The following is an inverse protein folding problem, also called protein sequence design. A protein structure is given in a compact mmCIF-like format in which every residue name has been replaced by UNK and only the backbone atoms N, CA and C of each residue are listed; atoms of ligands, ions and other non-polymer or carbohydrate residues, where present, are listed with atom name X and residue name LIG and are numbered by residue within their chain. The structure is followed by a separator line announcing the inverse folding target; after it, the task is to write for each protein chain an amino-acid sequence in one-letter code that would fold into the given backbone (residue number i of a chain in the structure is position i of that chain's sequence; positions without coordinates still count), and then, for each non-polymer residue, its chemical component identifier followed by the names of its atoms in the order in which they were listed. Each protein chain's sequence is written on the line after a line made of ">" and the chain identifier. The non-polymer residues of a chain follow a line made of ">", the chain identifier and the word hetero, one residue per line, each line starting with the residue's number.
data_IF_447587693977
#
_entry.id   IF_447587693977
#
_cell.length_a   1.000
_cell.length_b   1.000
_cell.length_c   1.000
_cell.angle_alpha   90.00
_cell.angle_beta   90.00
_cell.angle_gamma   90.00
#
_symmetry.space_group_name_H-M   'P 1'
#
loop_
_entity.id
_entity.type
_entity.pdbx_description
1 polymer ?
#
# COMPACT_ATOMS: atom_id res chain seq x y z
N UNK A 1 51.97 -36.56 -1.81
CA UNK A 1 50.51 -37.21 -2.64
C UNK A 1 51.20 -37.15 -4.31
N UNK A 2 51.25 -38.06 -5.11
CA UNK A 2 51.27 -37.99 -6.75
C UNK A 2 49.57 -37.64 -7.25
N UNK A 3 49.53 -37.24 -7.91
CA UNK A 3 48.45 -36.63 -8.82
C UNK A 3 47.93 -38.24 -9.15
N UNK A 4 48.01 -39.63 -9.60
CA UNK A 4 47.59 -40.59 -9.64
C UNK A 4 47.27 -40.82 -8.29
N UNK A 5 47.79 -40.97 -7.02
CA UNK A 5 47.15 -41.08 -5.71
C UNK A 5 46.18 -40.29 -5.51
N UNK A 6 46.07 -39.18 -5.54
CA UNK A 6 45.17 -38.17 -5.25
C UNK A 6 43.87 -38.80 -6.58
N UNK A 7 44.22 -39.26 -7.81
CA UNK A 7 43.31 -39.71 -8.68
C UNK A 7 42.22 -40.87 -8.32
N UNK A 8 43.00 -41.85 -7.50
CA UNK A 8 42.74 -43.01 -6.93
C UNK A 8 42.00 -42.88 -6.02
N UNK A 9 42.31 -41.65 -5.06
CA UNK A 9 41.69 -41.58 -3.64
C UNK A 9 40.17 -40.54 -3.96
N UNK A 10 40.30 -40.13 -4.70
CA UNK A 10 38.77 -39.48 -5.04
C UNK A 10 38.14 -40.27 -6.35
N UNK A 11 38.28 -40.98 -6.76
CA UNK A 11 37.70 -41.91 -8.01
C UNK A 11 37.63 -41.12 -9.02
N UNK A 12 38.65 -40.47 -9.29
CA UNK A 12 38.34 -39.00 -10.89
C UNK A 12 40.02 -39.43 -11.97
N UNK A 13 39.34 -39.49 -13.22
CA UNK A 13 40.31 -39.63 -13.95
C UNK A 13 41.51 -38.53 -14.05
N UNK A 14 42.60 -39.23 -14.00
CA UNK A 14 43.96 -38.54 -13.98
C UNK A 14 43.93 -37.21 -14.88
N UNK A 15 43.09 -37.19 -15.91
CA UNK A 15 43.25 -36.04 -16.35
C UNK A 15 42.14 -35.18 -16.14
N UNK A 16 40.95 -35.35 -15.23
CA UNK A 16 40.17 -34.34 -13.92
C UNK A 16 41.40 -33.70 -12.90
N UNK A 17 42.10 -34.72 -12.49
CA UNK A 17 43.44 -34.34 -11.45
C UNK A 17 44.57 -32.97 -12.30
N UNK A 18 44.88 -33.40 -13.39
CA UNK A 18 45.69 -32.50 -14.12
C UNK A 18 45.14 -31.16 -14.48
N UNK A 19 43.58 -31.18 -14.87
CA UNK A 19 43.14 -29.91 -15.55
C UNK A 19 42.66 -29.34 -13.76
N UNK A 20 42.69 -29.57 -12.60
CA UNK A 20 41.98 -29.05 -11.27
C UNK A 20 43.79 -28.32 -10.91
N UNK A 21 45.16 -29.74 -11.30
CA UNK A 21 46.10 -29.39 -10.65
C UNK A 21 46.84 -27.57 -11.06
N UNK A 22 46.89 -27.76 -12.55
CA UNK A 22 47.35 -26.47 -13.34
C UNK A 22 46.75 -25.06 -12.66
N UNK A 23 45.02 -25.01 -12.51
CA UNK A 23 44.60 -23.96 -11.83
C UNK A 23 45.51 -23.85 -10.30
N UNK A 24 45.44 -24.92 -9.87
CA UNK A 24 45.48 -24.75 -8.25
C UNK A 24 47.12 -24.32 -7.76
N UNK A 25 48.00 -24.51 -8.88
CA UNK A 25 49.01 -24.27 -8.52
C UNK A 25 49.46 -22.40 -8.84
N UNK A 26 48.50 -21.86 -9.33
CA UNK A 26 48.15 -20.91 -9.74
C UNK A 26 47.46 -19.92 -9.06
N UNK A 27 46.44 -19.92 -8.54
CA UNK A 27 45.14 -19.58 -7.79
C UNK A 27 44.66 -20.55 -5.97
N UNK A 28 45.67 -21.40 -6.13
CA UNK A 28 44.96 -22.11 -4.74
C UNK A 28 43.69 -22.56 -5.11
N UNK A 29 43.00 -22.66 -3.47
CA UNK A 29 41.76 -23.65 -3.66
C UNK A 29 40.56 -22.63 -4.30
N UNK A 30 41.36 -21.31 -4.23
CA UNK A 30 40.48 -20.39 -4.91
C UNK A 30 40.33 -20.47 -6.70
N UNK A 31 40.88 -20.88 -7.05
CA UNK A 31 40.73 -21.82 -8.45
C UNK A 31 40.16 -22.87 -8.64
N UNK A 32 40.03 -23.45 -7.89
CA UNK A 32 39.35 -24.71 -8.34
C UNK A 32 37.86 -24.71 -7.93
N UNK A 33 37.60 -22.97 -7.74
CA UNK A 33 35.94 -22.51 -7.80
C UNK A 33 34.97 -23.07 -8.82
N UNK A 34 34.02 -23.78 -9.17
CA UNK A 34 33.52 -24.16 -10.65
C UNK A 34 32.86 -22.60 -11.39
N UNK A 35 33.27 -21.82 -12.19
CA UNK A 35 32.92 -21.36 -12.75
C UNK A 35 31.96 -21.87 -13.58
N UNK A 36 30.54 -21.94 -13.38
CA UNK A 36 29.44 -22.69 -14.04
C UNK A 36 29.83 -22.29 -15.39
N UNK A 37 29.65 -22.87 -16.96
CA UNK A 37 29.97 -23.24 -18.05
C UNK A 37 29.18 -21.79 -18.29
N UNK A 38 30.07 -20.98 -19.45
CA UNK A 38 29.57 -19.54 -19.70
C UNK A 38 28.21 -20.10 -20.62
N UNK A 39 27.03 -19.76 -20.34
CA UNK A 39 25.65 -19.79 -20.83
C UNK A 39 25.70 -19.03 -22.46
N UNK A 40 24.96 -19.59 -23.29
CA UNK A 40 24.57 -19.25 -24.64
C UNK A 40 24.68 -17.85 -24.38
N UNK A 41 25.89 -17.13 -26.00
CA UNK A 41 25.72 -16.04 -25.33
C UNK A 41 24.56 -14.82 -25.36
N UNK A 42 24.71 -13.62 -25.33
CA UNK A 42 23.61 -12.94 -25.55
C UNK A 42 22.99 -12.11 -26.32
N UNK A 43 22.36 -12.59 -27.33
CA UNK A 43 21.77 -11.79 -28.37
C UNK A 43 21.49 -10.37 -28.48
N UNK A 44 21.40 -9.65 -27.80
CA UNK A 44 21.11 -8.33 -27.06
C UNK A 44 22.11 -7.79 -26.56
N UNK A 45 23.10 -6.48 -26.65
CA UNK A 45 24.18 -6.15 -26.26
C UNK A 45 23.59 -5.63 -24.66
N UNK A 46 24.32 -5.11 -23.90
CA UNK A 46 23.38 -4.32 -22.55
C UNK A 46 23.67 -2.51 -23.53
N UNK A 47 24.46 -2.22 -24.57
CA UNK A 47 24.31 -1.04 -24.70
C UNK A 47 22.83 -1.08 -25.24
N UNK A 48 22.29 -2.24 -26.20
CA UNK A 48 20.99 -2.23 -26.56
C UNK A 48 19.91 -1.83 -25.56
N UNK A 49 20.15 -2.85 -24.38
CA UNK A 49 18.98 -3.38 -23.52
C UNK A 49 18.82 -1.59 -23.19
N UNK A 50 19.59 -0.61 -23.36
CA UNK A 50 19.83 0.73 -22.44
C UNK A 50 18.85 1.30 -23.48
N UNK A 51 18.93 1.47 -24.75
CA UNK A 51 17.73 2.06 -25.62
C UNK A 51 16.10 0.94 -25.21
N UNK A 52 16.18 0.00 -25.24
CA UNK A 52 14.75 -0.92 -24.92
C UNK A 52 14.48 -0.15 -23.77
N UNK A 53 14.79 0.22 -22.59
CA UNK A 53 14.93 0.46 -21.20
C UNK A 53 14.34 1.86 -21.18
N UNK A 54 15.20 2.81 -22.06
CA UNK A 54 14.40 4.06 -22.10
C UNK A 54 13.31 4.28 -23.19
N UNK A 55 13.18 3.07 -24.13
CA UNK A 55 11.41 2.72 -24.85
C UNK A 55 10.85 2.50 -23.78
N UNK A 56 10.64 1.70 -23.34
CA UNK A 56 9.80 1.07 -22.27
C UNK A 56 9.35 2.54 -21.07
N UNK A 57 10.21 2.99 -20.49
CA UNK A 57 10.07 4.21 -19.85
C UNK A 57 9.42 5.45 -20.27
N UNK A 58 9.25 5.22 -21.32
CA UNK A 58 8.01 6.24 -21.91
C UNK A 58 6.64 5.74 -22.03
N UNK A 59 6.61 4.35 -21.66
CA UNK A 59 5.03 3.94 -21.63
C UNK A 59 4.53 3.20 -22.86
N UNK A 60 3.60 2.29 -22.49
CA UNK A 60 3.32 1.58 -23.51
C UNK A 60 2.13 2.35 -24.55
N UNK A 61 1.36 3.30 -24.18
CA UNK A 61 1.14 4.33 -25.26
C UNK A 61 1.95 4.94 -26.37
N UNK A 62 3.42 5.37 -25.73
CA UNK A 62 4.34 6.11 -26.71
C UNK A 62 4.88 5.45 -27.63
N UNK A 63 4.60 3.78 -26.94
CA UNK A 63 5.18 2.87 -28.29
C UNK A 63 4.21 2.73 -28.89
N UNK A 64 3.24 2.87 -29.42
CA UNK A 64 2.15 2.85 -30.13
C UNK A 64 1.12 1.61 -29.65
N UNK A 65 1.04 1.54 -28.42
CA UNK A 65 -0.36 0.35 -27.83
C UNK A 65 -1.28 1.41 -27.10
N UNK A 66 -2.42 0.57 -27.52
CA UNK A 66 -3.56 1.66 -27.13
C UNK A 66 -3.87 2.03 -25.59
N UNK A 67 -3.06 0.96 -24.58
CA UNK A 67 -3.47 1.46 -23.25
C UNK A 67 -2.24 1.07 -22.60
N UNK A 68 -2.14 1.46 -21.24
CA UNK A 68 -1.28 2.35 -20.59
C UNK A 68 -0.64 0.50 -19.89
N UNK A 69 -0.98 -0.78 -20.54
CA UNK A 69 -0.53 -2.22 -20.02
C UNK A 69 0.72 -2.44 -20.59
N UNK A 70 1.65 -3.05 -19.99
CA UNK A 70 3.17 -3.65 -20.36
C UNK A 70 2.71 -5.44 -20.11
N UNK A 71 2.38 -6.04 -21.73
CA UNK A 71 2.68 -7.25 -21.38
C UNK A 71 4.45 -8.07 -22.12
N UNK A 72 4.46 -9.13 -21.31
CA UNK A 72 5.54 -9.73 -21.82
C UNK A 72 5.74 -9.72 -23.39
N UNK A 73 4.05 -9.98 -24.24
CA UNK A 73 4.81 -10.25 -25.84
C UNK A 73 4.78 -8.16 -26.54
N UNK A 74 4.46 -7.62 -26.11
CA UNK A 74 4.30 -5.72 -26.20
C UNK A 74 6.08 -5.64 -25.68
N UNK A 75 6.27 -5.91 -25.03
CA UNK A 75 7.36 -5.96 -24.68
C UNK A 75 8.87 -6.68 -25.68
N UNK A 76 8.45 -8.12 -25.76
CA UNK A 76 9.10 -8.55 -26.93
C UNK A 76 9.06 -7.85 -28.09
N UNK A 77 8.15 -6.91 -28.14
CA UNK A 77 7.77 -6.51 -29.65
C UNK A 77 8.72 -5.18 -29.75
N UNK A 78 8.65 -4.09 -28.32
CA UNK A 78 9.05 -3.36 -28.31
C UNK A 78 11.23 -3.90 -28.70
N UNK A 79 11.37 -5.03 -28.08
CA UNK A 79 12.98 -5.55 -27.70
C UNK A 79 13.39 -5.62 -29.67
N UNK A 80 12.38 -6.35 -30.38
CA UNK A 80 12.71 -6.52 -31.75
C UNK A 80 12.44 -5.32 -32.86
N UNK A 81 11.39 -4.19 -32.53
CA UNK A 81 11.56 -3.04 -32.82
C UNK A 81 13.12 -2.22 -32.87
N UNK A 82 13.43 -2.33 -31.53
CA UNK A 82 14.45 -1.77 -31.18
C UNK A 82 16.26 -2.32 -31.82
N UNK A 83 16.56 -3.52 -31.47
CA UNK A 83 17.45 -4.33 -31.63
C UNK A 83 17.34 -5.41 -32.49
N UNK A 84 16.56 -5.77 -33.68
CA UNK A 84 15.82 -6.57 -34.35
C UNK A 84 16.21 -8.01 -33.77
N UNK A 85 16.01 -8.31 -32.80
CA UNK A 85 16.50 -9.14 -31.88
C UNK A 85 14.69 -9.77 -31.12
N UNK A 86 14.43 -10.99 -32.12
CA UNK A 86 13.34 -11.68 -31.35
C UNK A 86 13.43 -12.57 -30.20
N UNK A 87 12.57 -12.16 -29.50
CA UNK A 87 12.32 -12.86 -28.28
C UNK A 87 11.30 -13.69 -28.00
N UNK A 88 11.09 -15.11 -27.38
CA UNK A 88 10.20 -15.20 -26.96
C UNK A 88 9.60 -14.74 -25.33
N UNK A 89 8.17 -14.55 -25.20
CA UNK A 89 7.89 -13.51 -23.86
C UNK A 89 8.13 -14.24 -22.59
N UNK A 90 8.27 -15.57 -22.83
CA UNK A 90 9.23 -16.12 -21.75
C UNK A 90 10.28 -15.92 -21.46
N UNK A 91 10.94 -15.82 -22.33
CA UNK A 91 12.58 -14.92 -22.34
C UNK A 91 12.43 -13.31 -21.70
N UNK A 92 11.77 -12.59 -21.91
CA UNK A 92 11.68 -11.34 -22.00
C UNK A 92 11.35 -10.84 -20.14
N UNK A 93 10.96 -11.97 -19.69
CA UNK A 93 10.37 -12.40 -17.97
C UNK A 93 11.98 -11.94 -17.33
N UNK A 94 13.11 -12.91 -17.62
CA UNK A 94 13.68 -13.15 -17.45
C UNK A 94 15.28 -12.08 -17.14
N UNK A 95 15.00 -11.14 -18.88
CA UNK A 95 15.40 -10.02 -19.51
C UNK A 95 14.96 -8.95 -18.50
N UNK A 96 13.62 -8.29 -18.33
CA UNK A 96 12.85 -7.48 -17.64
C UNK A 96 13.65 -7.72 -15.65
N UNK A 97 13.15 -8.99 -15.05
CA UNK A 97 13.86 -9.40 -13.78
C UNK A 97 15.49 -8.72 -13.25
N UNK A 98 16.33 -9.10 -14.41
CA UNK A 98 17.70 -8.60 -14.74
C UNK A 98 17.99 -7.25 -14.49
N UNK A 99 17.50 -6.31 -15.14
CA UNK A 99 16.99 -5.11 -15.25
C UNK A 99 16.77 -4.38 -14.57
N UNK A 100 15.66 -4.73 -12.92
CA UNK A 100 15.24 -4.61 -12.01
C UNK A 100 13.53 -4.43 -11.94
N UNK A 101 12.56 -4.88 -13.12
CA UNK A 101 11.70 -4.88 -13.11
C UNK A 101 11.06 -5.60 -12.79
N UNK A 102 9.89 -5.53 -12.31
CA UNK A 102 8.99 -6.16 -11.75
C UNK A 102 7.59 -6.22 -11.88
N UNK A 103 6.60 -6.67 -11.95
CA UNK A 103 5.63 -6.62 -12.03
C UNK A 103 4.76 -5.81 -10.98
N UNK A 104 4.53 -4.83 -11.52
CA UNK A 104 3.49 -3.69 -10.59
C UNK A 104 1.96 -3.70 -10.74
N UNK A 105 1.12 -3.41 -9.64
CA UNK A 105 -0.25 -3.04 -10.03
C UNK A 105 -0.27 -1.99 -9.71
N UNK A 106 -1.15 -0.93 -10.72
CA UNK A 106 -0.74 0.31 -10.87
C UNK A 106 -1.99 1.13 -9.99
N UNK A 107 -1.52 1.97 -8.75
CA UNK A 107 -2.06 2.87 -8.42
C UNK A 107 -3.00 3.58 -9.11
N UNK A 108 -4.35 4.06 -8.63
CA UNK A 108 -4.94 4.97 -9.41
C UNK A 108 -4.57 6.26 -8.08
N UNK A 109 -4.50 7.46 -9.26
CA UNK A 109 -4.45 8.88 -8.94
C UNK A 109 -5.35 9.86 -9.65
N UNK A 110 -5.85 10.82 -8.66
CA UNK A 110 -6.99 11.46 -9.15
C UNK A 110 -5.80 12.86 -10.15
N UNK A 111 -6.83 13.36 -11.12
CA UNK A 111 -5.66 14.36 -12.44
C UNK A 111 -5.83 15.51 -11.27
N UNK A 112 -6.60 15.97 -10.69
CA UNK A 112 -6.99 17.12 -9.76
C UNK A 112 -6.29 17.03 -8.44
N UNK A 113 -5.46 16.29 -8.03
CA UNK A 113 -4.80 16.23 -7.30
C UNK A 113 -3.38 16.92 -7.23
N UNK A 114 -3.11 17.84 -6.36
CA UNK A 114 -2.14 19.11 -6.11
C UNK A 114 -1.27 18.79 -5.15
N UNK A 115 0.15 17.81 -5.44
CA UNK A 115 1.15 17.78 -4.66
C UNK A 115 1.94 18.83 -4.01
N UNK A 116 2.21 20.17 -4.75
CA UNK A 116 2.54 21.40 -4.09
C UNK A 116 1.98 21.83 -2.98
N UNK A 117 0.54 21.74 -3.00
CA UNK A 117 -0.54 21.83 -1.54
C UNK A 117 -0.53 20.75 -1.08
N UNK A 118 -0.01 19.77 -1.17
CA UNK A 118 0.18 18.58 -0.10
C UNK A 118 1.25 18.99 0.78
N UNK A 119 2.68 19.12 0.08
CA UNK A 119 3.99 19.29 0.65
C UNK A 119 3.87 20.77 1.22
N UNK A 120 3.08 21.42 0.90
CA UNK A 120 2.60 22.55 1.75
C UNK A 120 2.12 22.80 3.26
N UNK A 121 1.15 21.76 2.84
CA UNK A 121 -0.08 21.21 4.24
C UNK A 121 1.19 20.63 5.16
N UNK A 122 1.63 19.27 4.58
CA UNK A 122 2.54 18.88 5.72
C UNK A 122 4.17 19.57 5.71
N UNK A 123 4.26 20.48 5.48
CA UNK A 123 5.71 21.15 5.69
C UNK A 123 5.51 22.65 6.92
N UNK A 124 4.35 23.11 6.37
CA UNK A 124 3.75 24.47 6.91
C UNK A 124 2.43 24.39 7.91
N UNK A 125 1.50 23.69 7.50
CA UNK A 125 -0.03 23.57 8.04
C UNK A 125 0.18 23.07 9.46
N UNK A 126 0.31 21.65 8.88
CA UNK A 126 0.80 20.53 9.98
C UNK A 126 1.83 21.16 11.84
N UNK A 127 2.85 21.74 11.33
CA UNK A 127 3.76 22.19 12.23
C UNK A 127 2.84 23.16 13.30
N UNK A 128 2.24 24.02 12.54
CA UNK A 128 1.60 25.30 12.97
C UNK A 128 0.07 24.47 13.65
N UNK A 129 -0.10 23.47 13.27
CA UNK A 129 -1.41 22.95 13.79
C UNK A 129 -1.20 22.07 14.82
N UNK A 130 -0.12 21.78 15.09
CA UNK A 130 0.46 20.67 16.37
C UNK A 130 0.62 21.91 17.57
N UNK A 131 1.11 22.93 17.25
CA UNK A 131 1.52 24.11 17.90
C UNK A 131 0.20 24.58 18.63
N UNK A 132 -0.61 24.70 17.62
CA UNK A 132 -2.14 25.52 17.94
C UNK A 132 -2.84 24.76 18.90
N UNK A 133 -2.78 22.84 18.72
CA UNK A 133 -3.57 22.24 19.14
C UNK A 133 -3.12 21.52 21.17
N UNK A 134 -1.42 21.90 20.89
CA UNK A 134 -0.34 22.06 21.96
C UNK A 134 -1.24 23.30 22.91
N UNK A 135 -1.44 24.68 22.58
CA UNK A 135 -1.57 25.85 23.00
C UNK A 135 -3.07 25.70 23.92
N UNK A 136 -3.82 25.08 23.18
CA UNK A 136 -5.41 24.91 23.54
C UNK A 136 -5.29 23.75 24.32
N UNK A 137 -4.05 22.66 24.19
CA UNK A 137 -5.17 21.38 25.21
C UNK A 137 -5.70 20.88 23.94
N UNK A 138 -5.68 20.71 23.07
CA UNK A 138 -6.98 20.36 22.13
C UNK A 138 -6.02 18.81 21.95
N UNK A 139 -7.09 18.22 21.71
CA UNK A 139 -7.18 16.72 20.82
C UNK A 139 -6.56 16.87 19.40
N UNK A 140 -5.91 16.42 18.47
CA UNK A 140 -5.76 16.55 17.31
C UNK A 140 -6.57 15.10 16.91
N UNK A 141 -7.44 15.46 15.84
CA UNK A 141 -8.58 14.14 15.30
C UNK A 141 -8.45 14.01 13.90
N UNK A 142 -8.22 13.32 13.52
CA UNK A 142 -8.56 12.52 12.36
C UNK A 142 -9.82 11.85 11.74
N UNK A 143 -10.46 12.23 11.32
CA UNK A 143 -11.83 11.62 10.65
C UNK A 143 -12.27 11.45 9.30
N UNK A 144 -12.91 10.11 8.88
CA UNK A 144 -13.36 9.62 8.13
C UNK A 144 -14.36 8.68 7.84
N UNK A 145 -15.19 8.39 6.94
CA UNK A 145 -16.30 7.52 6.50
C UNK A 145 -15.81 6.81 5.67
N UNK A 146 -16.16 5.21 6.08
CA UNK A 146 -16.33 4.09 5.14
C UNK A 146 -17.27 3.32 4.83
N UNK A 147 -17.58 3.06 3.67
CA UNK A 147 -18.63 1.66 3.42
C UNK A 147 -17.95 0.23 3.36
N UNK A 148 -18.88 -0.46 3.70
CA UNK A 148 -18.41 -1.69 3.47
C UNK A 148 -19.59 -2.47 2.82
N UNK A 149 -19.53 -3.46 2.07
CA UNK A 149 -20.60 -4.20 1.39
C UNK A 149 -20.91 -5.91 1.50
N UNK A 150 -21.81 -6.35 2.01
CA UNK A 150 -22.08 -7.63 2.20
C UNK A 150 -21.50 -8.25 0.97
N UNK A 151 -20.90 -7.92 -0.50
CA UNK A 151 -19.95 -8.25 -1.66
C UNK A 151 -19.05 -8.49 -0.77
N UNK A 152 -18.24 -10.28 -1.12
CA UNK A 152 -16.81 -10.16 -0.22
C UNK A 152 -15.60 -9.45 -0.76
N UNK A 153 -14.82 -9.18 -0.23
CA UNK A 153 -13.65 -8.47 -0.86
C UNK A 153 -13.02 -9.48 -0.96
N UNK A 154 -12.72 -9.91 -2.26
CA UNK A 154 -11.57 -11.02 -2.81
C UNK A 154 -10.23 -10.21 -2.15
N UNK A 155 -9.78 -10.91 -1.47
CA UNK A 155 -7.87 -11.00 -1.36
C UNK A 155 -7.23 -12.46 -1.74
N UNK A 156 -6.02 -12.51 -2.02
CA UNK A 156 -5.50 -13.80 -2.03
C UNK A 156 -5.15 -14.40 -1.24
N UNK A 157 -5.45 -15.81 -0.75
CA UNK A 157 -4.85 -16.77 -0.25
C UNK A 157 -4.37 -18.05 0.09
N UNK A 158 -3.60 -18.81 0.30
CA UNK A 158 -3.08 -20.15 0.23
C UNK A 158 -3.75 -21.34 0.03
N UNK A 159 -3.63 -22.19 -1.13
CA UNK A 159 -4.45 -23.46 -1.53
C UNK A 159 -3.52 -24.00 -2.39
N UNK A 160 -3.67 -25.38 -2.57
CA UNK A 160 -3.11 -26.32 -3.03
C UNK A 160 -2.80 -26.25 -4.61
N UNK A 161 -1.97 -26.03 -5.38
CA UNK A 161 -1.45 -25.90 -6.40
C UNK A 161 -2.29 -26.49 -7.71
N UNK A 162 -3.58 -25.56 -8.36
CA UNK A 162 -4.23 -25.78 -9.07
C UNK A 162 -5.33 -26.23 -8.33
N UNK A 163 -5.47 -25.61 -7.28
CA UNK A 163 -7.09 -25.63 -6.41
C UNK A 163 -7.67 -24.45 -6.29
N UNK A 164 -7.93 -23.62 -7.23
CA UNK A 164 -8.67 -22.09 -6.83
C UNK A 164 -9.46 -22.19 -5.41
N UNK A 165 -9.53 -21.24 -4.73
CA UNK A 165 -10.48 -21.36 -3.95
C UNK A 165 -11.59 -20.65 -3.77
N UNK A 166 -13.09 -21.01 -4.08
CA UNK A 166 -14.08 -20.36 -4.21
C UNK A 166 -15.32 -19.60 -3.09
N UNK A 167 -15.23 -18.45 -3.14
CA UNK A 167 -15.78 -17.64 -2.17
C UNK A 167 -17.38 -18.22 -2.60
N UNK A 168 -18.11 -18.66 -1.98
CA UNK A 168 -19.93 -18.79 -2.09
C UNK A 168 -20.46 -17.67 -1.37
N UNK A 169 -21.60 -17.03 -1.77
CA UNK A 169 -22.14 -16.06 -1.56
C UNK A 169 -23.40 -15.25 -1.88
N UNK A 170 -24.64 -14.63 -0.95
CA UNK A 170 -25.23 -14.35 -1.59
C UNK A 170 -25.31 -12.89 -2.31
N UNK A 171 -26.01 -12.89 -3.32
CA UNK A 171 -25.55 -11.31 -4.09
C UNK A 171 -26.48 -10.76 -3.55
N UNK A 172 -25.94 -9.45 -2.52
CA UNK A 172 -26.91 -8.71 -1.50
C UNK A 172 -26.10 -7.13 -1.25
N UNK A 173 -26.38 -6.00 -1.81
CA UNK A 173 -25.96 -4.95 -2.06
C UNK A 173 -26.08 -3.99 -0.97
N UNK A 174 -27.25 -4.59 0.12
CA UNK A 174 -26.85 -3.93 1.51
C UNK A 174 -25.04 -3.15 1.74
N UNK A 175 -25.17 -2.37 2.42
CA UNK A 175 -24.08 -1.83 2.39
C UNK A 175 -24.38 -1.38 4.10
N UNK A 176 -23.20 -1.72 4.85
CA UNK A 176 -22.81 -0.56 6.15
C UNK A 176 -21.67 0.56 6.29
N UNK A 177 -22.43 1.41 6.48
CA UNK A 177 -21.31 2.44 6.59
C UNK A 177 -21.05 2.72 8.16
N UNK A 178 -19.63 3.40 8.17
CA UNK A 178 -18.67 3.23 9.26
C UNK A 178 -18.31 4.91 9.25
N UNK A 179 -18.30 5.39 10.27
CA UNK A 179 -17.25 6.55 11.00
C UNK A 179 -16.10 6.36 11.85
N UNK A 180 -15.03 6.79 11.35
CA UNK A 180 -14.39 6.80 12.87
C UNK A 180 -13.19 7.87 12.65
N UNK A 181 -13.01 8.14 14.13
CA UNK A 181 -12.07 9.42 14.43
C UNK A 181 -10.70 8.81 15.23
N UNK A 182 -10.11 8.68 14.70
CA UNK A 182 -8.17 8.80 15.03
C UNK A 182 -7.83 9.64 15.99
N UNK A 183 -8.14 10.11 17.33
CA UNK A 183 -7.68 10.84 18.37
C UNK A 183 -6.29 10.43 19.22
N UNK A 184 -5.52 11.90 18.86
CA UNK A 184 -4.16 11.72 19.39
C UNK A 184 -3.64 13.38 20.46
N UNK A 185 -3.07 12.75 21.48
CA UNK A 185 -2.87 13.80 22.40
C UNK A 185 -1.46 14.43 21.58
N UNK A 186 -1.72 15.94 21.29
CA UNK A 186 -0.92 16.83 20.75
C UNK A 186 1.09 16.88 21.33
N UNK A 187 0.92 16.11 22.37
CA UNK A 187 2.20 15.94 22.70
C UNK A 187 2.91 14.12 22.79
N UNK A 188 2.00 13.40 21.94
CA UNK A 188 2.03 11.91 21.71
C UNK A 188 1.82 10.90 22.69
N UNK A 189 1.27 11.35 24.02
CA UNK A 189 1.57 10.68 25.02
C UNK A 189 0.33 9.51 25.17
N UNK A 190 -0.99 9.70 24.64
CA UNK A 190 -2.14 8.68 23.79
C UNK A 190 -2.83 9.05 22.86
N UNK A 191 -3.60 7.98 22.39
CA UNK A 191 -4.11 7.83 20.99
C UNK A 191 -5.04 7.33 21.56
N UNK A 192 -6.75 7.23 20.67
CA UNK A 192 -8.09 6.33 20.96
C UNK A 192 -8.65 6.59 19.67
N UNK A 193 -9.10 5.59 19.17
CA UNK A 193 -10.29 5.20 18.29
C UNK A 193 -11.09 5.07 18.89
N UNK A 194 -12.28 6.16 18.44
CA UNK A 194 -13.87 6.49 17.92
C UNK A 194 -14.49 5.93 16.83
N UNK A 195 -15.51 5.31 16.72
CA UNK A 195 -15.94 4.73 15.37
C UNK A 195 -17.74 4.29 16.33
N UNK A 196 -18.53 4.81 15.22
CA UNK A 196 -19.96 4.71 14.72
C UNK A 196 -20.28 3.96 13.33
N UNK A 197 -21.38 3.32 13.13
CA UNK A 197 -21.97 2.33 12.41
C UNK A 197 -23.43 2.61 12.21
N UNK A 198 -23.50 2.58 10.80
CA UNK A 198 -24.97 2.47 10.57
C UNK A 198 -25.49 2.11 8.93
N UNK A 199 -26.61 1.67 9.10
CA UNK A 199 -27.18 0.95 7.77
C UNK A 199 -27.21 2.64 6.74
N UNK A 200 -27.02 2.26 5.63
CA UNK A 200 -26.88 3.24 4.37
C UNK A 200 -25.91 4.20 4.31
N UNK A 201 -25.43 5.46 4.02
CA UNK A 201 -25.23 6.43 4.02
C UNK A 201 -25.02 7.86 5.10
N UNK A 202 -23.86 7.92 5.84
CA UNK A 202 -23.93 9.06 6.42
C UNK A 202 -24.01 10.33 5.77
N UNK A 203 -24.60 10.78 6.13
CA UNK A 203 -25.31 12.60 5.85
C UNK A 203 -24.86 13.55 6.65
N UNK A 204 -24.93 14.70 6.91
CA UNK A 204 -24.67 15.74 7.15
C UNK A 204 -25.28 15.60 9.11
N UNK A 205 -26.21 15.57 9.34
CA UNK A 205 -27.13 14.89 10.66
C UNK A 205 -26.17 13.55 11.26
N UNK A 206 -26.06 12.87 10.47
CA UNK A 206 -25.40 11.41 11.47
C UNK A 206 -23.63 11.95 11.21
N UNK A 207 -23.48 12.63 10.81
CA UNK A 207 -22.01 13.07 11.01
C UNK A 207 -22.06 14.24 12.28
N UNK A 208 -22.97 14.99 12.45
CA UNK A 208 -22.63 15.90 13.59
C UNK A 208 -23.11 14.87 14.79
N UNK A 209 -23.95 14.37 15.06
CA UNK A 209 -24.20 13.56 15.86
C UNK A 209 -22.52 12.68 16.44
N UNK A 210 -22.55 11.84 15.07
CA UNK A 210 -21.22 11.14 15.94
C UNK A 210 -20.01 12.27 16.17
N UNK A 211 -19.76 13.62 15.64
CA UNK A 211 -19.16 14.65 16.45
C UNK A 211 -19.32 14.77 17.81
N UNK A 212 -20.65 14.50 17.99
CA UNK A 212 -21.32 15.06 19.44
C UNK A 212 -20.38 13.87 20.47
N UNK A 213 -20.54 12.81 19.79
CA UNK A 213 -20.58 11.41 20.95
C UNK A 213 -19.19 11.52 20.84
N UNK A 214 -18.18 11.71 19.86
CA UNK A 214 -16.81 11.91 19.99
C UNK A 214 -16.27 13.21 21.24
N UNK A 215 -17.24 14.08 21.15
CA UNK A 215 -16.99 14.97 22.34
C UNK A 215 -17.07 14.90 23.62
N UNK A 216 -18.08 13.97 23.20
CA UNK A 216 -18.57 12.95 25.22
C UNK A 216 -17.55 12.14 25.26
N UNK A 217 -16.79 11.12 24.04
CA UNK A 217 -16.23 9.96 24.49
C UNK A 217 -14.58 11.12 25.01
N UNK A 218 -14.55 11.97 24.59
CA UNK A 218 -13.11 12.56 25.21
C UNK A 218 -13.09 13.78 26.50
N UNK A 219 -14.17 13.64 26.99
CA UNK A 219 -14.74 14.13 28.14
C UNK A 219 -14.80 15.60 28.27
N UNK A 220 -15.30 16.34 27.20
CA UNK A 220 -15.60 17.52 26.61
C UNK A 220 -14.36 18.39 26.21
N UNK A 221 -13.14 17.61 26.10
CA UNK A 221 -12.05 18.53 26.04
C UNK A 221 -12.31 19.18 24.37
N UNK A 222 -11.06 20.08 23.82
CA UNK A 222 -10.95 20.82 23.03
C UNK A 222 -10.28 19.83 21.64
N UNK A 223 -11.27 20.15 20.49
CA UNK A 223 -10.84 19.07 19.48
C UNK A 223 -10.02 20.11 18.30
N UNK A 224 -8.91 19.57 17.76
CA UNK A 224 -8.59 20.37 16.08
C UNK A 224 -9.05 19.03 15.76
N UNK A 225 -10.03 18.91 14.48
CA UNK A 225 -10.79 17.94 13.74
C UNK A 225 -10.40 18.27 12.24
N UNK A 226 -9.10 17.09 11.54
CA UNK A 226 -8.93 17.20 10.46
C UNK A 226 -9.70 16.21 9.76
N UNK A 227 -10.61 16.55 8.66
CA UNK A 227 -11.03 15.79 7.69
C UNK A 227 -11.11 16.04 6.06
N UNK A 228 -11.64 15.02 5.30
CA UNK A 228 -11.48 15.56 3.74
C UNK A 228 -12.62 16.81 3.03
N UNK A 229 -12.36 17.23 2.61
CA UNK A 229 -14.03 17.93 1.48
C UNK A 229 -14.97 17.33 1.02
N UNK A 230 -15.66 16.03 1.17
CA UNK A 230 -16.75 15.85 0.98
C UNK A 230 -18.02 16.82 1.32
N UNK A 231 -18.52 17.10 0.30
CA UNK A 231 -20.07 17.87 0.31
C UNK A 231 -20.52 18.12 2.11
N UNK A 232 -21.16 16.77 2.56
CA UNK A 232 -21.53 16.69 3.88
C UNK A 232 -20.94 17.82 4.99
N UNK A 233 -19.52 17.53 4.66
CA UNK A 233 -18.98 18.59 5.38
C UNK A 233 -19.22 19.83 4.91
N UNK A 234 -19.18 20.22 3.79
CA UNK A 234 -19.74 21.83 3.69
C UNK A 234 -21.17 22.09 3.18
N UNK A 235 -22.25 21.73 4.02
CA UNK A 235 -23.36 21.41 3.78
C UNK A 235 -23.76 22.64 4.75
N UNK A 236 -24.73 23.78 4.41
CA UNK A 236 -25.30 24.38 5.57
C UNK A 236 -25.80 24.77 6.70
N UNK A 237 -26.01 23.14 7.08
CA UNK A 237 -26.68 22.21 8.16
C UNK A 237 -25.28 22.51 9.08
N UNK A 238 -24.08 21.94 8.30
CA UNK A 238 -23.02 21.65 8.83
C UNK A 238 -22.42 22.57 9.12
N UNK A 239 -22.17 23.76 8.77
CA UNK A 239 -21.70 24.68 8.79
C UNK A 239 -22.37 25.41 10.12
N UNK A 240 -23.55 25.51 10.15
CA UNK A 240 -24.45 26.37 11.13
C UNK A 240 -23.68 25.45 12.33
N UNK A 241 -23.81 23.80 12.86
CA UNK A 241 -23.49 23.21 13.23
C UNK A 241 -21.85 23.54 13.73
N UNK A 242 -21.23 24.03 13.20
CA UNK A 242 -19.77 24.22 13.35
C UNK A 242 -19.35 25.27 14.15
N UNK A 243 -20.61 26.23 13.71
CA UNK A 243 -20.27 27.66 14.26
C UNK A 243 -20.48 27.65 15.78
N UNK A 244 -21.69 26.84 16.03
CA UNK A 244 -22.36 26.74 17.25
C UNK A 244 -21.56 25.96 18.60
N UNK A 245 -20.62 24.86 17.72
CA UNK A 245 -19.53 24.22 18.20
C UNK A 245 -18.20 25.22 18.16
N UNK A 246 -17.48 26.28 18.21
CA UNK A 246 -16.59 26.73 17.71
C UNK A 246 -15.69 26.97 18.93
N UNK A 247 -16.42 26.72 20.35
CA UNK A 247 -15.75 26.84 21.27
C UNK A 247 -14.62 25.77 21.69
N UNK A 248 -14.80 24.89 21.43
CA UNK A 248 -14.44 23.72 22.03
C UNK A 248 -13.66 23.12 20.32
N UNK A 249 -14.65 23.10 19.51
CA UNK A 249 -14.21 22.39 17.68
C UNK A 249 -13.35 23.19 17.16
N UNK A 250 -12.20 23.15 16.22
CA UNK A 250 -12.14 23.79 15.48
C UNK A 250 -11.83 22.66 14.12
N UNK A 251 -11.75 23.24 12.88
CA UNK A 251 -12.18 22.02 11.81
C UNK A 251 -10.66 22.60 10.95
N UNK A 252 -9.78 21.65 10.45
CA UNK A 252 -9.00 22.04 9.77
C UNK A 252 -9.39 21.17 8.13
N UNK A 253 -9.64 21.64 7.03
CA UNK A 253 -9.64 20.40 5.85
C UNK A 253 -7.95 19.78 5.41
N UNK A 254 -8.23 18.84 4.89
CA UNK A 254 -6.78 18.00 4.35
C UNK A 254 -7.20 18.88 2.63
N UNK A 255 -5.94 18.93 2.21
CA UNK A 255 -5.85 18.81 0.80
C UNK A 255 -6.78 18.43 -0.29
N UNK A 256 -7.51 18.49 -0.90
CA UNK A 256 -7.61 17.68 -2.06
C UNK A 256 -7.71 16.59 -1.92
N UNK A 257 -8.35 15.65 -2.57
CA UNK A 257 -7.62 14.19 -3.15
C UNK A 257 -5.90 13.38 -2.40
N UNK A 258 -5.78 14.07 -1.38
CA UNK A 258 -4.95 13.55 -0.26
C UNK A 258 -5.22 12.53 0.57
N UNK A 259 -5.69 11.64 0.38
CA UNK A 259 -6.52 10.32 1.32
C UNK A 259 -4.99 9.72 2.04
N UNK A 260 -3.83 10.06 1.53
CA UNK A 260 -2.47 9.46 2.40
C UNK A 260 -2.09 10.40 3.68
N UNK A 261 -2.74 11.58 3.88
CA UNK A 261 -2.39 12.18 4.51
C UNK A 261 -3.64 11.63 5.66
N UNK A 262 -4.45 10.75 5.56
CA UNK A 262 -5.63 10.48 6.37
C UNK A 262 -5.27 9.36 7.44
N UNK A 263 -4.19 9.23 8.26
CA UNK A 263 -4.78 8.23 9.05
C UNK A 263 -6.00 7.26 9.36
N UNK A 264 -7.03 7.81 9.42
CA UNK A 264 -8.21 6.57 9.05
C UNK A 264 -8.17 5.85 7.84
N UNK A 265 -7.67 6.16 6.90
CA UNK A 265 -7.55 5.53 6.05
C UNK A 265 -6.77 4.21 6.17
N UNK A 266 -6.17 4.23 6.83
CA UNK A 266 -5.07 2.89 7.33
C UNK A 266 -5.86 2.54 8.66
N UNK A 267 -6.94 2.83 8.99
CA UNK A 267 -7.71 2.03 9.93
C UNK A 267 -8.52 1.45 8.86
N UNK A 268 -9.40 1.75 7.86
CA UNK A 268 -10.03 1.17 6.88
C UNK A 268 -8.95 -0.03 5.79
N UNK A 269 -7.89 0.21 6.05
CA UNK A 269 -7.39 -0.68 4.90
C UNK A 269 -6.64 -2.20 6.22
N UNK A 270 -6.56 -1.66 7.40
CA UNK A 270 -5.99 -2.78 8.50
C UNK A 270 -7.55 -3.41 8.82
N UNK A 271 -8.54 -3.29 8.72
CA UNK A 271 -10.24 -3.86 8.61
C UNK A 271 -10.46 -4.61 7.50
N UNK A 272 -10.26 -3.86 6.17
CA UNK A 272 -10.67 -4.82 5.38
C UNK A 272 -9.72 -5.60 4.88
N UNK A 273 -8.47 -5.50 4.90
CA UNK A 273 -7.43 -6.23 4.70
C UNK A 273 -7.26 -7.59 5.66
N UNK A 274 -7.75 -7.78 6.88
CA UNK A 274 -7.87 -8.74 7.96
C UNK A 274 -9.18 -9.04 8.22
N UNK A 275 -9.66 -8.88 9.09
CA UNK A 275 -11.50 -9.15 9.25
C UNK A 275 -12.52 -9.63 8.50
N UNK A 276 -12.33 -8.58 7.38
CA UNK A 276 -13.56 -7.91 5.86
C UNK A 276 -12.52 -9.14 4.74
N UNK A 277 -11.54 -9.68 4.87
CA UNK A 277 -11.05 -9.99 3.66
C UNK A 277 -11.81 -11.49 3.44
N UNK A 278 -11.94 -11.52 2.07
CA UNK A 278 -12.96 -12.81 1.55
C UNK A 278 -13.59 -13.21 2.64
N UNK A 279 -14.42 -12.41 3.67
CA UNK A 279 -15.52 -12.20 4.55
C UNK A 279 -17.05 -12.53 3.96
N UNK A 280 -18.37 -13.54 3.52
CA UNK A 280 -19.12 -13.88 3.11
C UNK A 280 -19.98 -14.38 4.16
N UNK A 281 -21.33 -12.83 4.05
CA UNK A 281 -22.16 -12.64 5.08
C UNK A 281 -23.80 -12.34 4.63
N UNK A 282 -24.35 -13.15 4.61
CA UNK A 282 -25.86 -12.88 4.02
C UNK A 282 -26.62 -11.45 5.17
N UNK A 283 -26.07 -11.33 6.80
CA UNK A 283 -26.70 -10.13 7.32
C UNK A 283 -25.73 -8.80 6.98
N UNK A 284 -26.43 -7.63 7.38
CA UNK A 284 -25.89 -6.19 7.67
C UNK A 284 -25.50 -6.42 9.26
N UNK A 285 -26.06 -7.24 10.53
CA UNK A 285 -25.80 -7.24 11.52
C UNK A 285 -24.99 -8.30 11.99
N UNK A 286 -24.54 -9.33 11.02
CA UNK A 286 -23.11 -9.66 11.38
C UNK A 286 -22.11 -9.49 10.70
N UNK A 287 -22.45 -8.56 10.14
CA UNK A 287 -20.78 -7.91 8.69
C UNK A 287 -21.05 -6.63 10.49
N UNK A 288 -21.98 -6.14 10.95
CA UNK A 288 -21.32 -5.24 12.09
C UNK A 288 -20.70 -5.23 13.45
N UNK A 289 -21.17 -6.83 13.45
CA UNK A 289 -20.10 -7.36 14.89
C UNK A 289 -18.68 -7.77 14.19
N UNK A 290 -18.45 -8.35 13.19
CA UNK A 290 -17.35 -8.75 13.09
C UNK A 290 -16.21 -7.10 12.43
N UNK A 291 -17.30 -5.76 12.02
CA UNK A 291 -16.29 -4.69 12.04
C UNK A 291 -16.20 -4.14 13.64
N UNK A 292 -17.04 -4.27 14.49
CA UNK A 292 -17.19 -4.29 15.93
C UNK A 292 -16.08 -4.29 16.42
N UNK A 293 -15.55 -5.92 16.01
CA UNK A 293 -14.67 -6.44 17.31
C UNK A 293 -12.90 -6.18 16.48
N UNK A 294 -13.37 -5.90 14.99
CA UNK A 294 -11.83 -5.19 13.95
C UNK A 294 -11.96 -4.08 14.62
N UNK A 295 -12.47 -2.86 14.95
CA UNK A 295 -12.14 -1.75 15.21
C UNK A 295 -11.93 -1.71 17.04
N UNK A 296 -12.20 -2.77 17.30
CA UNK A 296 -12.29 -3.02 18.60
C UNK A 296 -10.76 -3.09 19.00
N UNK A 297 -10.36 -4.55 18.25
CA UNK A 297 -9.29 -4.58 18.30
C UNK A 297 -8.20 -3.52 17.79
N UNK A 298 -7.73 -2.36 17.24
CA UNK A 298 -7.61 -1.67 16.49
C UNK A 298 -7.37 -0.51 17.57
N UNK A 299 -8.51 -0.16 17.92
CA UNK A 299 -8.71 1.08 19.22
C UNK A 299 -7.63 0.40 20.71
N UNK A 300 -7.68 -0.84 20.73
CA UNK A 300 -7.24 -1.16 21.93
C UNK A 300 -5.42 -0.86 21.79
N UNK A 301 -4.83 -0.91 20.45
CA UNK A 301 -3.52 -1.22 20.18
C UNK A 301 -3.00 0.97 20.12
N UNK A 302 -3.01 1.52 21.34
CA UNK A 302 -2.19 2.68 20.65
C UNK A 302 -0.94 3.16 20.18
N UNK A 303 -0.27 1.67 19.86
CA UNK A 303 0.80 1.78 18.81
C UNK A 303 0.70 1.98 17.47
N UNK A 304 -0.47 1.24 17.38
CA UNK A 304 -0.86 1.22 15.73
C UNK A 304 -1.71 2.34 15.46
N UNK A 305 -1.88 2.80 16.25
CA UNK A 305 -2.64 4.68 15.98
C UNK A 305 -1.26 5.46 15.69
N UNK A 306 -0.84 5.47 16.39
CA UNK A 306 0.63 5.77 15.69
C UNK A 306 1.65 5.10 14.50
N UNK A 307 1.82 4.36 14.13
CA UNK A 307 1.86 3.62 13.11
C UNK A 307 1.67 4.45 12.18
N UNK A 308 0.04 4.10 11.80
CA UNK A 308 -0.70 4.51 10.88
C UNK A 308 -0.93 6.43 10.95
N UNK A 309 -0.53 7.19 12.12
CA UNK A 309 -0.29 8.41 11.48
C UNK A 309 1.02 8.36 10.84
N UNK A 310 2.24 7.89 11.17
CA UNK A 310 4.03 7.50 11.13
C UNK A 310 3.49 7.06 9.55
N UNK A 311 2.74 6.28 9.44
CA UNK A 311 2.66 5.66 7.72
C UNK A 311 2.38 6.99 6.65
N UNK A 312 1.47 7.82 7.20
CA UNK A 312 0.85 9.33 6.44
C UNK A 312 2.00 10.07 6.00
N UNK A 313 3.28 9.97 6.69
CA UNK A 313 4.42 10.52 6.88
C UNK A 313 4.11 12.21 7.98
N UNK A 314 3.10 11.91 9.03
CA UNK A 314 2.95 12.65 9.90
C UNK A 314 3.62 12.62 11.58
N UNK A 315 3.91 12.75 11.89
CA UNK A 315 4.44 12.94 13.38
C UNK A 315 3.94 14.12 14.17
N UNK A 316 3.78 13.69 15.63
CA UNK A 316 3.01 14.76 16.77
C UNK A 316 4.03 15.13 17.48
#
# INVERSE_FOLDING_TARGET
>A
MSQADIGRELEVSHQSISDWHKPWLVGGKQALKRTGAPGRPRKVTDAELVKVERALQKGPKANGFPTDLWTLARVAEVIERTTGVKYHPGHVWKVLRRKGWSRQRPARRAAERNDEAIEQWVNERWPRLKKNARARNAWIVFQDESGFSLLPSVRSTWAPKGQTPVLTHHFNWKRLSMSAALCFRPNGSDASLVFGMQAGSYNDESIMEFLTELHRHLDGDKVTLIWDGLSSHRSLAMRAFLTKQRKWLMVEPLPAYAPDLNPVEQVWGNLKGGELANLCLDTVGGAGEIVDQGLCRIGSETRLAFAFLCHCGLTL
#
